data_IF_814751924790
#
_entry.id   IF_814751924790
#
_cell.length_a   1.000
_cell.length_b   1.000
_cell.length_c   1.000
_cell.angle_alpha   90.00
_cell.angle_beta   90.00
_cell.angle_gamma   90.00
#
_symmetry.space_group_name_H-M   'P 1'
#
loop_
_entity.id
_entity.type
_entity.pdbx_description
1 polymer ?
#
# COMPACT_ATOMS: atom_id res chain seq x y z
N UNK A 1 -4.92 12.58 -22.52
CA UNK A 1 -4.56 12.35 -21.55
C UNK A 1 -2.54 11.97 -21.01
N UNK A 2 -1.95 12.35 -20.04
CA UNK A 2 -0.52 11.81 -19.70
C UNK A 2 -0.79 11.03 -18.76
N UNK A 3 0.17 10.16 -19.31
CA UNK A 3 1.14 8.81 -18.56
C UNK A 3 1.05 9.11 -16.84
N UNK A 4 0.95 8.65 -16.01
CA UNK A 4 1.13 8.70 -15.01
C UNK A 4 2.47 8.40 -14.41
N UNK A 5 3.43 9.64 -14.32
CA UNK A 5 5.21 9.09 -14.19
C UNK A 5 5.18 9.86 -12.86
N UNK A 6 6.16 9.61 -12.17
CA UNK A 6 6.57 9.70 -11.02
C UNK A 6 7.12 11.15 -10.21
N UNK A 7 6.43 11.74 -9.40
CA UNK A 7 6.34 13.35 -8.99
C UNK A 7 7.07 13.23 -7.77
N UNK A 8 7.83 14.10 -7.57
CA UNK A 8 8.58 14.42 -6.45
C UNK A 8 7.69 15.41 -5.23
N UNK A 9 7.27 14.89 -3.84
CA UNK A 9 6.53 15.83 -3.50
C UNK A 9 8.06 16.34 -2.14
N UNK A 10 7.95 17.23 -2.92
CA UNK A 10 8.88 17.96 -1.67
C UNK A 10 8.20 18.71 -0.21
N UNK A 11 8.50 17.90 1.11
CA UNK A 11 7.99 18.36 2.03
C UNK A 11 8.78 19.37 3.11
N UNK A 12 7.81 20.48 3.49
CA UNK A 12 9.25 21.68 4.58
C UNK A 12 8.84 21.33 5.88
N UNK A 13 7.70 20.59 6.18
CA UNK A 13 7.34 20.10 7.93
C UNK A 13 6.45 19.20 7.08
N UNK A 14 6.72 18.59 8.73
CA UNK A 14 5.86 17.05 8.76
C UNK A 14 4.95 17.24 9.89
N UNK A 15 4.56 18.54 10.31
CA UNK A 15 3.39 18.50 11.20
C UNK A 15 1.96 17.71 10.58
N UNK A 16 0.73 17.54 11.19
CA UNK A 16 -0.35 16.63 10.47
C UNK A 16 -1.22 17.80 9.97
N UNK A 17 -1.07 19.00 10.53
CA UNK A 17 -1.97 19.96 9.57
C UNK A 17 -1.42 20.55 8.52
N UNK A 18 -0.15 21.23 8.06
CA UNK A 18 0.43 21.36 6.86
C UNK A 18 0.54 19.85 5.87
N UNK A 19 0.64 18.57 6.43
CA UNK A 19 0.61 17.56 5.60
C UNK A 19 -0.83 16.97 4.90
N UNK A 20 -1.83 17.52 5.54
CA UNK A 20 -3.28 17.73 5.23
C UNK A 20 -3.31 18.32 4.26
N UNK A 21 -2.85 19.93 4.33
CA UNK A 21 -3.55 21.15 3.40
C UNK A 21 -2.38 20.67 2.49
N UNK A 22 -0.87 20.01 2.26
CA UNK A 22 -0.13 19.55 0.95
C UNK A 22 -0.63 18.66 0.53
N UNK A 23 -1.15 17.27 0.73
CA UNK A 23 -1.33 16.65 0.21
C UNK A 23 -2.96 16.57 -0.33
N UNK A 24 -3.82 17.89 0.57
CA UNK A 24 -5.17 18.15 -0.51
C UNK A 24 -4.83 19.08 -1.62
N UNK A 25 -3.41 20.00 -1.74
CA UNK A 25 -3.48 20.64 -2.38
C UNK A 25 -2.68 19.81 -3.95
N UNK A 26 -2.10 18.44 -3.33
CA UNK A 26 -1.00 18.02 -4.42
C UNK A 26 -2.06 17.11 -4.88
N UNK A 27 -1.25 16.15 -6.02
CA UNK A 27 -2.04 15.08 -6.81
C UNK A 27 -2.37 13.72 -6.37
N UNK A 28 -1.78 13.70 -4.78
CA UNK A 28 -1.36 12.67 -3.67
C UNK A 28 -2.99 11.31 -4.03
N UNK A 29 -2.16 10.12 -4.50
CA UNK A 29 -3.35 9.42 -4.83
C UNK A 29 -3.93 9.01 -5.99
N UNK A 30 -3.50 10.03 -7.24
CA UNK A 30 -4.04 10.55 -8.54
C UNK A 30 -2.71 10.02 -9.79
N UNK A 31 -1.60 10.27 -9.17
CA UNK A 31 -0.71 9.72 -9.91
C UNK A 31 0.49 8.83 -8.82
N UNK A 32 1.48 8.69 -9.31
CA UNK A 32 2.77 8.11 -8.38
C UNK A 32 3.47 8.66 -7.53
N UNK A 33 3.71 9.14 -6.33
CA UNK A 33 4.59 10.09 -5.65
C UNK A 33 5.53 9.68 -4.43
N UNK A 34 6.83 10.63 -4.47
CA UNK A 34 7.77 9.79 -3.70
C UNK A 34 7.91 11.22 -2.34
N UNK A 35 8.36 11.22 -1.70
CA UNK A 35 8.91 11.95 -0.64
C UNK A 35 10.54 12.02 -0.63
N UNK A 36 11.86 12.85 -0.58
CA UNK A 36 12.74 12.31 0.23
C UNK A 36 12.95 12.36 1.58
N UNK A 37 13.80 11.88 2.13
CA UNK A 37 13.79 12.16 4.01
C UNK A 37 15.78 12.31 4.11
N UNK A 38 16.58 12.76 3.18
CA UNK A 38 17.76 13.08 3.26
C UNK A 38 17.97 14.23 3.82
N UNK A 39 17.41 15.42 4.03
CA UNK A 39 17.23 16.01 5.03
C UNK A 39 17.39 15.97 6.35
N UNK A 40 16.42 15.06 6.75
CA UNK A 40 16.34 14.98 7.79
C UNK A 40 16.95 14.10 8.72
N UNK A 41 16.90 14.56 10.09
CA UNK A 41 17.40 13.47 11.05
C UNK A 41 17.18 12.14 11.52
N UNK A 42 17.86 11.03 11.73
CA UNK A 42 17.54 10.02 12.05
C UNK A 42 16.21 9.58 13.22
N UNK A 43 16.17 10.92 13.90
CA UNK A 43 15.23 10.63 15.15
C UNK A 43 13.56 11.35 14.37
N UNK A 44 14.04 11.94 13.86
CA UNK A 44 12.75 12.84 13.31
C UNK A 44 11.88 11.92 12.21
N UNK A 45 12.93 10.86 11.29
CA UNK A 45 12.05 10.36 10.00
C UNK A 45 11.55 9.34 10.91
N UNK A 46 11.08 8.59 11.24
CA UNK A 46 10.29 7.62 11.99
C UNK A 46 9.02 8.76 12.33
N UNK A 47 9.22 9.89 12.88
CA UNK A 47 7.93 10.29 13.66
C UNK A 47 7.03 11.16 11.88
N UNK A 48 7.98 11.71 11.41
CA UNK A 48 7.94 12.51 9.74
C UNK A 48 7.09 10.98 9.54
N UNK A 49 7.51 9.92 8.97
CA UNK A 49 6.56 8.85 8.47
C UNK A 49 5.26 8.58 9.25
N UNK A 50 5.07 8.82 10.59
CA UNK A 50 4.09 7.95 10.77
C UNK A 50 2.82 9.18 10.97
N UNK A 51 3.56 10.94 10.84
CA UNK A 51 2.79 11.89 10.92
C UNK A 51 2.02 11.69 8.94
N UNK A 52 2.58 11.20 8.55
CA UNK A 52 2.30 10.99 6.72
C UNK A 52 1.61 10.13 6.86
N UNK A 53 1.36 8.72 7.23
CA UNK A 53 0.78 7.58 7.65
C UNK A 53 -1.10 7.82 7.70
N UNK A 54 -0.93 9.07 9.16
CA UNK A 54 -1.77 9.59 9.53
C UNK A 54 -2.29 10.12 8.90
N UNK A 55 -1.71 11.34 8.41
CA UNK A 55 -2.41 12.05 7.32
C UNK A 55 -3.00 11.57 5.67
N UNK A 56 -2.34 10.91 5.39
CA UNK A 56 -2.96 10.17 4.34
C UNK A 56 -4.40 9.02 4.73
N UNK A 57 -4.23 8.66 5.74
CA UNK A 57 -5.66 7.93 6.68
C UNK A 57 -6.60 8.96 6.63
N UNK A 58 -6.71 10.38 7.27
CA UNK A 58 -7.77 11.11 7.59
C UNK A 58 -8.09 11.62 6.31
N UNK A 59 -7.13 11.43 5.15
CA UNK A 59 -7.78 11.90 3.71
C UNK A 59 -8.47 11.02 3.23
N UNK A 60 -8.54 9.51 3.36
CA UNK A 60 -8.74 8.81 3.16
C UNK A 60 -8.32 7.95 1.33
N UNK A 61 -6.96 8.34 1.43
CA UNK A 61 -5.69 7.96 0.81
C UNK A 61 -5.14 6.81 0.59
N UNK A 62 -5.64 5.83 0.31
CA UNK A 62 -4.64 4.29 0.36
C UNK A 62 -3.15 4.81 0.14
N UNK A 63 -2.14 3.95 0.64
CA UNK A 63 -0.39 3.96 0.25
C UNK A 63 0.11 3.76 -0.82
N UNK A 64 -0.68 2.54 -1.03
CA UNK A 64 -0.73 1.47 -2.67
C UNK A 64 -1.70 1.87 -3.65
N UNK A 65 -2.33 2.63 -3.61
CA UNK A 65 -3.71 2.46 -4.36
C UNK A 65 -4.25 3.52 -4.30
N UNK A 66 -5.01 4.15 -5.68
CA UNK A 66 -5.18 3.37 -7.02
C UNK A 66 -3.64 3.85 -7.66
N UNK A 67 -2.76 4.37 -6.58
CA UNK A 67 -1.19 4.83 -7.21
C UNK A 67 -0.14 5.25 -6.12
N UNK A 68 0.90 4.17 -6.16
CA UNK A 68 1.62 4.10 -4.66
C UNK A 68 2.44 5.51 -4.46
N UNK A 69 2.18 5.99 -3.07
CA UNK A 69 3.29 6.99 -2.14
C UNK A 69 4.42 6.41 -1.53
N UNK A 70 5.70 6.75 -1.79
CA UNK A 70 6.90 5.76 -1.63
C UNK A 70 7.63 7.18 -0.28
N UNK A 71 8.55 6.66 0.07
CA UNK A 71 9.02 7.42 1.20
C UNK A 71 10.98 7.24 0.82
N UNK A 72 11.89 8.11 0.81
CA UNK A 72 13.49 7.58 0.54
C UNK A 72 13.47 8.03 1.60
N UNK A 73 14.40 7.06 2.13
CA UNK A 73 14.95 7.39 3.77
C UNK A 73 16.15 6.02 3.49
N UNK A 74 17.88 6.68 3.56
CA UNK A 74 18.92 5.82 3.97
C UNK A 74 18.68 4.82 4.94
N UNK A 75 17.96 5.25 6.11
CA UNK A 75 17.34 4.74 7.49
C UNK A 75 16.37 3.51 6.74
N UNK A 76 15.93 2.65 7.23
CA UNK A 76 14.54 1.57 7.64
C UNK A 76 13.94 1.78 8.71
N UNK A 77 12.83 2.47 8.20
CA UNK A 77 12.09 3.13 9.11
C UNK A 77 10.42 1.61 9.21
N UNK A 78 10.40 1.16 10.44
CA UNK A 78 9.65 0.34 10.81
C UNK A 78 8.52 0.30 11.26
N UNK A 79 7.02 -0.45 11.11
CA UNK A 79 5.77 -0.25 11.82
C UNK A 79 5.26 0.99 10.46
N UNK A 80 5.64 1.32 9.54
CA UNK A 80 4.52 2.11 8.76
C UNK A 80 4.33 1.30 7.40
N UNK A 81 2.88 1.16 6.80
CA UNK A 81 2.46 0.75 5.82
C UNK A 81 3.02 1.33 4.20
N UNK A 82 2.99 2.21 4.79
CA UNK A 82 4.42 3.00 3.58
C UNK A 82 5.30 2.30 2.89
N UNK A 83 6.06 2.16 1.59
CA UNK A 83 7.07 1.47 1.15
C UNK A 83 8.41 2.10 1.31
N UNK A 84 9.27 2.06 2.40
CA UNK A 84 10.19 2.83 2.13
C UNK A 84 11.81 2.51 1.45
N UNK A 85 12.33 3.45 0.71
CA UNK A 85 13.04 2.66 -0.09
C UNK A 85 14.66 3.36 -0.14
N UNK A 86 16.03 2.88 -0.17
CA UNK A 86 16.89 3.72 0.17
C UNK A 86 17.36 4.58 -0.69
N UNK A 87 17.25 4.69 -2.37
CA UNK A 87 16.74 5.79 -3.20
C UNK A 87 16.16 5.85 -4.12
N UNK A 88 16.21 6.75 -4.98
CA UNK A 88 15.14 6.82 -6.31
C UNK A 88 15.18 5.90 -6.99
N UNK A 89 16.42 5.46 -7.34
CA UNK A 89 16.48 4.34 -8.45
C UNK A 89 16.30 3.05 -8.28
N UNK A 90 15.80 2.74 -6.65
CA UNK A 90 15.28 1.25 -6.13
C UNK A 90 13.63 1.59 -6.19
N UNK A 91 13.43 2.26 -6.94
CA UNK A 91 12.02 2.84 -7.15
C UNK A 91 11.26 1.88 -8.56
N UNK A 92 10.14 1.14 -8.33
CA UNK A 92 9.91 0.51 -9.48
C UNK A 92 9.86 0.84 -10.85
N UNK A 93 10.66 0.47 -11.93
CA UNK A 93 10.89 1.05 -12.98
C UNK A 93 9.83 0.96 -14.10
N UNK A 94 8.30 1.18 -13.48
CA UNK A 94 7.16 1.32 -14.71
C UNK A 94 6.99 2.67 -14.80
N UNK A 95 6.95 3.51 -13.63
CA UNK A 95 6.41 4.35 -13.63
C UNK A 95 7.69 5.88 -14.40
N UNK A 96 8.71 5.27 -14.32
CA UNK A 96 10.02 6.17 -15.15
C UNK A 96 9.79 6.01 -16.23
N UNK A 97 8.85 6.14 -16.75
CA UNK A 97 9.19 6.46 -18.85
C UNK A 97 8.68 7.97 -19.21
N UNK A 98 9.86 8.72 -19.94
CA UNK A 98 9.89 9.67 -20.58
C UNK A 98 8.63 10.08 -21.37
N UNK A 99 7.73 10.91 -21.35
CA UNK A 99 6.75 11.45 -22.04
C UNK A 99 6.63 11.17 -23.03
N UNK A 100 6.33 10.11 -24.17
CA UNK A 100 6.19 10.02 -25.49
C UNK A 100 4.40 10.20 -25.72
N UNK A 101 4.45 10.87 -26.83
CA UNK A 101 3.18 10.73 -27.21
C UNK A 101 2.46 9.14 -27.31
N UNK A 102 1.66 9.37 -27.08
CA UNK A 102 0.97 7.78 -27.10
C UNK A 102 0.21 7.55 -28.43
N UNK A 103 0.46 5.99 -29.02
CA UNK A 103 -0.73 5.34 -29.57
C UNK A 103 -2.24 5.05 -29.43
N UNK A 104 -2.66 5.71 -30.76
CA UNK A 104 -4.13 5.28 -30.16
C UNK A 104 -4.87 4.11 -29.53
N UNK A 105 -3.62 2.76 -29.60
CA UNK A 105 -3.81 2.04 -28.99
C UNK A 105 -3.64 2.10 -27.60
N UNK A 106 -3.19 2.18 -27.23
CA UNK A 106 -2.34 2.97 -25.54
C UNK A 106 -3.12 4.30 -25.43
N UNK A 107 -3.78 4.78 -25.91
CA UNK A 107 -4.40 5.78 -25.53
C UNK A 107 -5.89 5.07 -25.12
N UNK A 108 -6.26 4.57 -25.51
CA UNK A 108 -7.34 3.69 -25.12
C UNK A 108 -7.19 2.62 -23.78
N UNK A 109 -6.28 2.05 -23.82
CA UNK A 109 -5.79 1.06 -22.26
C UNK A 109 -5.75 2.20 -21.17
N UNK A 110 -5.64 3.48 -21.59
CA UNK A 110 -4.95 4.58 -20.68
C UNK A 110 -5.85 4.78 -19.77
N UNK A 111 -7.04 5.30 -20.75
CA UNK A 111 -8.69 5.40 -20.53
C UNK A 111 -9.52 4.10 -19.70
N UNK A 112 -9.04 2.95 -19.94
CA UNK A 112 -9.88 1.74 -19.37
C UNK A 112 -8.91 1.84 -18.08
N UNK A 113 -7.40 2.24 -17.62
CA UNK A 113 -7.25 2.26 -16.40
C UNK A 113 -7.41 3.20 -15.71
N UNK A 114 -7.56 4.75 -16.41
CA UNK A 114 -8.60 5.46 -16.03
C UNK A 114 -9.81 5.38 -14.88
N UNK A 115 -10.10 5.15 -15.75
CA UNK A 115 -11.56 4.29 -14.89
C UNK A 115 -11.68 3.43 -14.06
N UNK A 116 -10.68 2.57 -13.93
CA UNK A 116 -10.46 1.21 -13.29
C UNK A 116 -9.90 2.23 -11.60
N UNK A 117 -8.92 3.15 -11.77
CA UNK A 117 -8.34 3.21 -10.95
C UNK A 117 -9.78 4.22 -10.41
N UNK A 118 -10.55 5.05 -11.04
CA UNK A 118 -11.40 5.97 -10.20
C UNK A 118 -12.44 5.29 -9.64
N UNK A 119 -12.78 4.13 -10.14
CA UNK A 119 -13.45 2.95 -9.47
C UNK A 119 -12.55 2.38 -7.81
N UNK A 120 -11.41 2.21 -8.32
CA UNK A 120 -10.64 2.32 -6.82
C UNK A 120 -10.67 2.92 -5.95
N UNK A 121 -10.67 4.50 -6.39
CA UNK A 121 -10.65 5.30 -5.19
C UNK A 121 -11.91 5.61 -4.95
N UNK A 122 -13.45 5.68 -5.59
CA UNK A 122 -14.48 5.03 -4.73
C UNK A 122 -14.46 4.12 -4.16
N UNK A 123 -13.77 3.40 -3.43
CA UNK A 123 -13.75 1.93 -2.89
C UNK A 123 -13.36 2.63 -1.16
N UNK A 124 -14.08 2.08 -0.20
CA UNK A 124 -13.26 2.11 1.02
C UNK A 124 -11.93 1.07 1.49
N UNK A 125 -10.80 1.45 1.33
CA UNK A 125 -9.79 0.37 1.20
C UNK A 125 -9.59 0.14 1.93
N UNK A 126 -9.45 0.75 2.77
CA UNK A 126 -9.34 0.40 4.82
C UNK A 126 -10.13 -0.39 5.08
N UNK A 127 -11.29 -0.09 4.72
CA UNK A 127 -12.44 -0.90 5.37
C UNK A 127 -11.95 -2.67 4.86
N UNK A 128 -11.78 -2.64 3.86
CA UNK A 128 -11.82 -3.83 2.67
C UNK A 128 -10.20 -4.51 2.91
N UNK A 129 -9.22 -3.79 3.39
CA UNK A 129 -8.06 -4.50 3.73
C UNK A 129 -8.40 -5.06 5.22
N UNK A 130 -9.33 -4.26 6.04
CA UNK A 130 -9.28 -4.88 7.73
C UNK A 130 -10.06 -5.90 7.59
N UNK A 131 -11.32 -6.46 6.76
CA UNK A 131 -12.21 -7.71 6.25
C UNK A 131 -11.13 -8.87 5.89
N UNK A 132 -10.26 -8.43 4.71
CA UNK A 132 -9.50 -9.55 4.40
C UNK A 132 -8.31 -10.22 5.16
N UNK A 133 -8.01 -9.19 5.98
CA UNK A 133 -7.04 -9.48 7.51
C UNK A 133 -7.90 -10.39 8.24
N UNK A 134 -8.92 -10.40 8.87
CA UNK A 134 -9.57 -10.91 9.67
C UNK A 134 -10.47 -12.31 9.21
N UNK A 135 -10.67 -11.93 7.56
CA UNK A 135 -11.32 -13.56 7.23
C UNK A 135 -9.91 -14.10 6.96
N UNK A 136 -8.99 -13.94 6.55
CA UNK A 136 -7.50 -14.67 6.72
C UNK A 136 -7.27 -15.04 8.03
N UNK A 137 -7.22 -14.46 8.96
CA UNK A 137 -6.94 -15.11 10.40
C UNK A 137 -8.21 -16.28 10.74
N UNK A 138 -9.10 -16.05 10.13
CA UNK A 138 -10.37 -16.70 10.83
C UNK A 138 -10.11 -18.52 10.08
N UNK A 139 -9.95 -17.74 8.37
CA UNK A 139 -9.36 -19.44 7.83
C UNK A 139 -8.25 -19.82 8.24
N UNK A 140 -6.94 -19.18 8.47
CA UNK A 140 -5.69 -20.09 9.23
C UNK A 140 -6.09 -20.77 11.00
N UNK A 141 -7.07 -20.00 11.47
CA UNK A 141 -7.33 -20.80 12.33
C UNK A 141 -8.26 -22.37 11.91
N UNK A 142 -9.36 -22.00 11.58
CA UNK A 142 -10.08 -23.02 11.24
C UNK A 142 -9.42 -24.10 10.30
N UNK A 143 -8.00 -24.07 9.50
CA UNK A 143 -7.37 -24.93 8.58
C UNK A 143 -6.17 -25.49 10.12
N UNK A 144 -5.98 -24.99 11.15
CA UNK A 144 -5.55 -25.52 12.61
C UNK A 144 -6.29 -26.49 13.00
N UNK A 145 -7.36 -25.93 13.40
CA UNK A 145 -8.84 -27.23 13.61
C UNK A 145 -9.13 -28.74 13.22
N UNK A 146 -9.29 -27.95 11.39
CA UNK A 146 -9.43 -29.13 10.88
C UNK A 146 -8.65 -30.20 10.82
N UNK A 147 -7.48 -29.81 10.71
CA UNK A 147 -6.09 -30.83 10.98
C UNK A 147 -6.08 -31.31 12.13
N UNK A 148 -6.54 -30.65 13.18
CA UNK A 148 -6.91 -31.82 14.70
C UNK A 148 -7.59 -32.05 14.82
N UNK A 149 -8.93 -31.72 14.62
CA UNK A 149 -9.91 -32.71 14.12
C UNK A 149 -9.32 -34.32 13.48
N UNK A 150 -9.31 -33.68 12.29
CA UNK A 150 -8.66 -34.94 11.45
C UNK A 150 -7.65 -36.36 12.20
N UNK A 151 -6.39 -35.37 12.83
CA UNK A 151 -5.70 -36.30 13.85
C UNK A 151 -6.47 -37.62 14.76
N UNK A 152 -7.44 -36.69 15.23
CA UNK A 152 -8.18 -37.40 16.33
C UNK A 152 -9.49 -38.14 15.66
N UNK A 153 -9.75 -37.71 14.69
CA UNK A 153 -10.51 -38.73 13.78
C UNK A 153 -9.75 -40.17 13.52
N UNK A 154 -8.41 -39.68 12.91
CA UNK A 154 -7.95 -40.84 12.83
C UNK A 154 -7.07 -41.65 14.13
N UNK A 155 -6.95 -41.60 15.03
CA UNK A 155 -6.87 -41.74 16.27
C UNK A 155 -7.79 -42.73 16.75
N UNK A 156 -9.40 -42.52 16.72
CA UNK A 156 -10.42 -42.97 17.26
C UNK A 156 -10.66 -44.52 15.62
N UNK A 157 -10.40 -44.05 14.83
CA UNK A 157 -10.46 -45.05 14.03
C UNK A 157 -9.75 -46.27 14.20
N UNK A 158 -8.23 -46.15 14.16
CA UNK A 158 -7.68 -47.00 14.83
C UNK A 158 -7.67 -47.69 16.11
N UNK A 159 -8.07 -46.93 16.94
CA UNK A 159 -8.74 -47.48 18.43
C UNK A 159 -9.67 -48.57 17.94
N UNK A 160 -10.91 -47.81 17.34
CA UNK A 160 -12.28 -48.97 17.32
C UNK A 160 -11.60 -50.05 16.08
N UNK A 161 -11.13 -50.25 15.13
CA UNK A 161 -10.58 -51.46 14.81
C UNK A 161 -9.41 -52.49 15.10
N UNK A 162 -9.01 -51.98 16.41
CA UNK A 162 -8.26 -52.62 17.48
C UNK A 162 -9.11 -53.14 17.98
N UNK A 163 -10.03 -52.90 18.50
CA UNK A 163 -11.09 -53.84 19.14
C UNK A 163 -12.20 -54.35 19.02
N UNK A 164 -12.12 -54.74 17.42
CA UNK A 164 -12.39 -55.76 16.62
C UNK A 164 -12.07 -56.76 16.41
#
# INVERSE_FOLDING_TARGET
MRIPIYEELTIEDFSLENLRQTFNDCKVGLIPMYSSFHGLSPKERPIAAMNIEVALKELDIYPFYPYPFYIISETAIRGITISVFSKVEDLPSHYFKKAKRLKNKELLLLNKTTLLAEKVFNNDLYQKEDILKEGYANQKELYRKSKELNFYENILWDLNEQDK
#
